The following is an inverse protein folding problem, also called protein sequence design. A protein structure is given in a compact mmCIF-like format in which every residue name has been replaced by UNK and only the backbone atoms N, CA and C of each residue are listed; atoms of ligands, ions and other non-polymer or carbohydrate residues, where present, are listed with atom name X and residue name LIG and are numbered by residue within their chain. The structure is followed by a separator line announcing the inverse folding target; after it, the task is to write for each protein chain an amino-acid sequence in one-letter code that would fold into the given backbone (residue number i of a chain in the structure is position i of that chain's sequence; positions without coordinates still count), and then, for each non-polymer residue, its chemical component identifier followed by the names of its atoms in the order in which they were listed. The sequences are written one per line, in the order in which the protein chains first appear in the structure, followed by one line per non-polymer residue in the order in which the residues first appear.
data_IF_807404523191
#
_entry.id   IF_807404523191
#
_cell.length_a   1.000
_cell.length_b   1.000
_cell.length_c   1.000
_cell.angle_alpha   90.00
_cell.angle_beta   90.00
_cell.angle_gamma   90.00
#
_symmetry.space_group_name_H-M   'P 1'
#
loop_
_entity.id
_entity.type
_entity.pdbx_description
1 polymer ?
#
# COMPACT_ATOMS: atom_id res chain seq x y z
N UNK A 1 1.84 -22.62 3.91
CA UNK A 1 1.48 -23.58 4.58
C UNK A 1 0.12 -23.53 4.49
N UNK A 2 -0.57 -24.44 4.02
CA UNK A 2 -1.81 -25.09 3.65
C UNK A 2 -2.62 -25.10 4.95
N UNK A 3 -3.80 -24.50 5.26
CA UNK A 3 -4.56 -25.23 6.75
C UNK A 3 -5.72 -25.48 6.40
N UNK A 4 -5.68 -26.71 6.91
CA UNK A 4 -6.51 -27.90 6.83
C UNK A 4 -7.92 -26.89 7.56
N UNK A 5 -8.65 -27.19 7.16
CA UNK A 5 -9.68 -26.70 7.70
C UNK A 5 -10.88 -27.60 7.78
N UNK A 6 -11.68 -28.39 9.06
CA UNK A 6 -12.65 -29.39 8.69
C UNK A 6 -14.27 -29.16 8.40
N UNK A 7 -14.66 -28.98 7.31
CA UNK A 7 -16.14 -29.04 7.31
C UNK A 7 -17.27 -29.87 7.48
N UNK A 8 -18.13 -29.80 8.70
CA UNK A 8 -18.80 -30.10 9.24
C UNK A 8 -20.64 -30.47 8.70
N UNK A 9 -21.25 -31.43 8.44
CA UNK A 9 -22.44 -31.01 7.82
C UNK A 9 -23.00 -32.63 8.76
N UNK A 10 -24.70 -32.22 8.65
CA UNK A 10 -25.44 -33.14 9.65
C UNK A 10 -25.70 -34.47 8.98
N UNK A 11 -25.54 -34.18 7.34
CA UNK A 11 -25.92 -35.70 6.70
C UNK A 11 -24.71 -36.08 6.03
N UNK A 12 -23.45 -35.06 5.93
CA UNK A 12 -22.55 -35.81 5.44
C UNK A 12 -21.17 -35.99 6.08
N UNK A 13 -21.31 -35.99 7.46
CA UNK A 13 -20.26 -35.92 8.60
C UNK A 13 -19.09 -34.85 8.42
N UNK A 14 -18.10 -35.24 8.66
CA UNK A 14 -16.73 -34.32 8.93
C UNK A 14 -16.08 -34.68 7.45
N UNK A 15 -15.46 -33.33 6.59
CA UNK A 15 -14.82 -33.50 5.27
C UNK A 15 -13.63 -32.76 5.23
N UNK A 16 -12.31 -32.88 5.43
CA UNK A 16 -11.61 -31.94 5.73
C UNK A 16 -10.76 -31.47 4.37
N UNK A 17 -10.89 -30.08 4.54
CA UNK A 17 -10.76 -29.42 3.29
C UNK A 17 -9.40 -28.45 3.37
N UNK A 18 -8.91 -28.27 2.38
CA UNK A 18 -7.59 -27.14 2.40
C UNK A 18 -8.32 -26.17 1.08
N UNK A 19 -7.63 -24.77 1.39
CA UNK A 19 -7.70 -23.71 0.19
C UNK A 19 -6.36 -23.85 -0.58
N UNK A 20 -6.68 -23.95 -1.85
CA UNK A 20 -5.64 -23.91 -3.20
C UNK A 20 -6.34 -22.78 -3.60
N UNK A 21 -5.28 -21.78 -4.39
CA UNK A 21 -5.90 -20.38 -4.82
C UNK A 21 -7.00 -19.76 -4.87
N UNK A 22 -7.15 -19.50 -3.50
CA UNK A 22 -8.56 -19.39 -2.90
C UNK A 22 -10.18 -20.10 -2.63
N UNK A 23 -9.58 -21.30 -3.54
CA UNK A 23 -10.55 -22.66 -3.79
C UNK A 23 -10.94 -23.48 -3.07
N UNK A 24 -11.78 -24.41 -2.39
CA UNK A 24 -11.67 -25.42 -1.33
C UNK A 24 -11.33 -26.42 -2.03
N UNK A 25 -10.37 -27.19 -1.44
CA UNK A 25 -10.50 -28.43 -2.29
C UNK A 25 -10.76 -29.46 -0.94
N UNK A 26 -11.60 -30.60 -1.38
CA UNK A 26 -11.79 -31.50 -0.18
C UNK A 26 -10.94 -33.29 -0.33
N UNK A 27 -10.56 -33.46 0.73
CA UNK A 27 -9.75 -34.79 1.14
C UNK A 27 -10.72 -35.58 0.58
N UNK A 28 -9.81 -36.75 -0.52
CA UNK A 28 -11.12 -37.06 -1.25
C UNK A 28 -11.35 -38.66 -0.80
N UNK A 29 -10.30 -39.32 0.48
CA UNK A 29 -10.21 -39.98 1.20
C UNK A 29 -11.77 -39.82 1.92
N UNK A 30 -12.04 -38.91 3.16
CA UNK A 30 -13.00 -38.71 3.39
C UNK A 30 -14.62 -38.76 2.79
N UNK A 31 -14.18 -37.74 1.78
CA UNK A 31 -16.05 -37.90 0.84
C UNK A 31 -15.65 -39.37 0.07
N UNK A 32 -14.85 -40.14 0.12
CA UNK A 32 -15.19 -41.59 -0.82
C UNK A 32 -15.77 -42.51 0.04
N UNK A 33 -15.18 -42.68 1.59
CA UNK A 33 -15.72 -43.24 2.72
C UNK A 33 -16.72 -42.86 3.48
N UNK A 34 -17.22 -41.61 3.03
CA UNK A 34 -18.81 -41.12 3.57
C UNK A 34 -19.95 -41.74 2.07
N UNK A 35 -18.91 -41.36 1.30
CA UNK A 35 -19.74 -42.04 0.15
C UNK A 35 -20.15 -43.22 -0.27
N UNK A 36 -19.43 -44.59 0.65
CA UNK A 36 -19.39 -45.73 0.66
C UNK A 36 -18.71 -46.64 -0.23
N UNK A 37 -17.61 -46.00 -1.02
CA UNK A 37 -16.28 -46.34 -1.73
C UNK A 37 -15.63 -47.53 -0.69
N UNK A 38 -15.43 -48.78 -1.64
CA UNK A 38 -14.82 -49.62 -1.19
C UNK A 38 -13.03 -49.36 -1.13
N UNK A 39 -12.59 -48.70 -2.23
CA UNK A 39 -11.27 -47.99 -2.11
C UNK A 39 -11.13 -46.69 -2.42
N UNK A 40 -10.92 -45.68 -1.45
CA UNK A 40 -10.92 -43.96 -1.70
C UNK A 40 -9.99 -43.70 -2.94
N UNK A 41 -8.93 -44.39 -2.74
CA UNK A 41 -8.02 -43.85 -4.14
C UNK A 41 -8.16 -44.38 -5.82
N UNK A 42 -8.63 -45.51 -5.32
CA UNK A 42 -9.11 -46.04 -6.85
C UNK A 42 -10.49 -45.57 -7.25
N UNK A 43 -11.61 -45.51 -6.53
CA UNK A 43 -12.73 -45.11 -6.68
C UNK A 43 -12.75 -43.60 -7.37
N UNK A 44 -11.97 -42.63 -6.37
CA UNK A 44 -11.70 -41.43 -6.53
C UNK A 44 -11.07 -41.23 -8.50
N UNK A 45 -9.88 -42.17 -8.60
CA UNK A 45 -9.40 -42.44 -9.83
C UNK A 45 -9.81 -42.90 -11.20
N UNK A 46 -11.19 -43.47 -10.64
CA UNK A 46 -12.16 -43.73 -11.78
C UNK A 46 -13.19 -42.61 -12.12
N UNK A 47 -13.85 -41.96 -11.12
CA UNK A 47 -14.86 -41.40 -11.07
C UNK A 47 -14.28 -39.88 -11.39
N UNK A 48 -13.18 -39.58 -11.09
CA UNK A 48 -12.97 -37.79 -11.15
C UNK A 48 -11.96 -38.06 -11.73
N UNK A 49 -12.15 -36.98 -12.71
CA UNK A 49 -10.96 -36.44 -14.01
C UNK A 49 -9.43 -35.83 -13.43
N UNK A 50 -8.47 -35.83 -14.50
CA UNK A 50 -7.25 -35.49 -13.54
C UNK A 50 -7.39 -34.41 -13.22
N UNK A 51 -7.80 -33.55 -13.66
CA UNK A 51 -7.95 -31.90 -13.66
C UNK A 51 -8.60 -31.63 -12.39
N UNK A 52 -9.40 -32.58 -12.12
CA UNK A 52 -10.31 -32.43 -10.76
C UNK A 52 -9.35 -32.88 -9.52
N UNK A 53 -8.32 -33.60 -9.73
CA UNK A 53 -7.96 -34.32 -8.31
C UNK A 53 -6.40 -33.61 -8.77
N UNK A 54 -5.62 -33.19 -7.34
CA UNK A 54 -4.70 -32.70 -6.93
C UNK A 54 -3.80 -33.61 -5.59
N UNK A 55 -2.51 -33.64 -5.98
CA UNK A 55 -1.86 -34.77 -4.85
C UNK A 55 -0.72 -33.63 -4.01
N UNK A 56 -1.07 -34.02 -2.95
CA UNK A 56 -0.44 -33.39 -2.31
C UNK A 56 0.08 -33.57 -0.95
N UNK A 57 1.68 -32.99 -0.60
CA UNK A 57 1.90 -33.44 0.72
C UNK A 57 1.60 -33.06 1.45
N UNK A 58 1.09 -34.04 2.72
CA UNK A 58 0.57 -33.16 4.41
C UNK A 58 1.24 -33.97 5.53
N UNK A 59 1.52 -33.20 6.29
CA UNK A 59 2.16 -33.62 7.28
C UNK A 59 1.45 -33.67 8.33
N UNK A 60 1.21 -35.20 8.26
CA UNK A 60 0.23 -35.83 9.48
C UNK A 60 0.47 -35.60 11.14
N UNK A 61 1.08 -35.31 11.49
CA UNK A 61 1.83 -34.93 12.63
C UNK A 61 2.98 -36.06 12.91
N UNK A 62 2.91 -36.90 12.08
CA UNK A 62 3.96 -37.83 11.89
C UNK A 62 4.79 -38.18 11.28
N UNK A 63 4.39 -37.93 9.92
CA UNK A 63 5.14 -38.61 8.59
C UNK A 63 3.85 -37.85 7.24
N UNK A 64 4.95 -37.22 6.43
CA UNK A 64 4.49 -36.68 4.93
C UNK A 64 3.52 -37.99 4.54
N UNK A 65 2.40 -37.48 4.02
CA UNK A 65 1.52 -38.34 3.25
C UNK A 65 1.14 -37.93 2.24
N UNK A 66 1.24 -38.79 0.95
CA UNK A 66 0.79 -37.97 0.16
C UNK A 66 -0.93 -38.41 -0.24
N UNK A 67 -1.44 -37.06 -0.15
CA UNK A 67 -3.29 -36.93 -0.17
C UNK A 67 -3.42 -36.92 -1.30
N UNK A 68 -4.63 -37.26 -1.60
CA UNK A 68 -5.70 -36.63 -2.91
C UNK A 68 -6.55 -35.83 -2.23
N UNK A 69 -6.65 -34.79 -3.39
CA UNK A 69 -7.83 -33.96 -2.87
C UNK A 69 -8.76 -33.67 -4.36
N UNK A 70 -9.88 -33.26 -3.92
CA UNK A 70 -10.41 -33.08 -5.23
C UNK A 70 -10.81 -31.80 -5.14
N UNK A 71 -11.20 -31.38 -6.13
CA UNK A 71 -11.90 -29.64 -6.35
C UNK A 71 -13.97 -29.82 -6.20
N UNK A 72 -14.43 -28.80 -5.93
CA UNK A 72 -15.89 -29.27 -6.20
C UNK A 72 -16.27 -29.97 -6.80
N UNK A 73 -16.23 -29.79 -8.62
CA UNK A 73 -16.30 -30.56 -9.79
C UNK A 73 -15.76 -32.09 -9.43
N UNK A 74 -15.06 -32.09 -9.14
CA UNK A 74 -14.63 -33.75 -8.54
C UNK A 74 -15.49 -34.51 -7.15
N UNK A 75 -16.02 -33.36 -6.49
CA UNK A 75 -16.74 -33.75 -5.73
C UNK A 75 -17.90 -34.32 -5.87
N UNK A 76 -18.14 -33.06 -7.12
CA UNK A 76 -19.60 -33.58 -7.69
C UNK A 76 -20.01 -35.12 -8.35
N UNK A 77 -18.80 -35.13 -9.08
CA UNK A 77 -18.45 -36.58 -10.31
C UNK A 77 -19.30 -37.36 -8.82
N UNK A 78 -18.14 -37.65 -8.12
CA UNK A 78 -18.40 -38.60 -6.99
C UNK A 78 -19.72 -38.65 -6.46
N UNK A 79 -20.02 -37.77 -5.79
CA UNK A 79 -21.58 -38.00 -5.56
C UNK A 79 -22.78 -38.86 -6.49
N UNK A 80 -22.52 -38.04 -7.62
CA UNK A 80 -23.28 -38.32 -8.87
C UNK A 80 -23.42 -39.60 -9.21
N UNK A 81 -22.15 -40.37 -9.24
CA UNK A 81 -21.53 -41.58 -9.34
C UNK A 81 -21.68 -42.96 -8.30
N UNK A 82 -22.15 -42.08 -7.28
CA UNK A 82 -22.48 -42.98 -5.70
C UNK A 82 -24.07 -43.68 -6.09
N UNK A 83 -23.55 -44.61 -5.19
CA UNK A 83 -24.82 -45.66 -5.55
C UNK A 83 -25.93 -45.59 -4.08
N UNK A 84 -25.07 -44.82 -2.70
CA UNK A 84 -26.25 -45.16 -1.52
C UNK A 84 -27.26 -44.05 -2.02
N UNK A 85 -28.05 -44.42 -0.94
CA UNK A 85 -29.24 -43.51 -0.62
C UNK A 85 -29.01 -42.20 -0.15
N UNK A 86 -28.09 -41.49 0.52
CA UNK A 86 -27.63 -40.32 0.90
C UNK A 86 -26.95 -39.56 -0.49
N UNK A 87 -26.31 -40.10 -1.43
CA UNK A 87 -25.95 -39.54 -2.53
C UNK A 87 -27.41 -39.48 -3.38
N UNK A 88 -28.16 -40.49 -3.53
CA UNK A 88 -29.53 -40.50 -4.58
C UNK A 88 -30.44 -39.64 -4.08
N UNK A 89 -30.58 -39.13 -2.83
CA UNK A 89 -31.12 -37.53 -2.21
C UNK A 89 -30.60 -36.32 -2.73
N UNK A 90 -29.08 -36.58 -2.51
CA UNK A 90 -28.81 -35.41 -3.07
C UNK A 90 -28.77 -35.00 -4.62
N UNK A 91 -28.55 -36.41 -5.32
CA UNK A 91 -28.62 -35.99 -6.63
C UNK A 91 -29.92 -35.70 -7.02
N UNK A 92 -30.98 -36.52 -6.80
CA UNK A 92 -32.68 -36.15 -6.73
C UNK A 92 -32.65 -34.28 -7.05
N UNK A 93 -32.48 -34.11 -5.56
CA UNK A 93 -32.44 -32.32 -5.21
C UNK A 93 -32.26 -31.50 -5.89
N UNK A 94 -30.41 -31.87 -6.51
CA UNK A 94 -30.12 -30.68 -7.38
C UNK A 94 -30.49 -30.92 -8.92
N UNK A 95 -30.95 -32.51 -9.27
CA UNK A 95 -31.94 -32.50 -10.70
C UNK A 95 -33.15 -31.83 -10.86
N UNK A 96 -33.80 -31.80 -9.81
CA UNK A 96 -35.17 -32.17 -9.75
C UNK A 96 -35.68 -30.73 -8.92
N UNK A 97 -34.71 -29.99 -8.15
CA UNK A 97 -34.96 -28.62 -7.52
C UNK A 97 -34.09 -27.12 -8.34
N UNK A 98 -32.69 -27.82 -7.70
CA UNK A 98 -32.29 -26.72 -7.74
C UNK A 98 -31.60 -26.08 -9.34
N UNK A 99 -30.90 -27.33 -10.29
CA UNK A 99 -30.77 -26.98 -11.57
C UNK A 99 -31.96 -26.78 -11.98
N UNK A 100 -33.21 -26.65 -12.22
CA UNK A 100 -34.76 -26.79 -12.84
C UNK A 100 -34.76 -25.18 -12.01
N UNK A 101 -34.31 -24.60 -11.09
CA UNK A 101 -34.61 -23.16 -10.27
C UNK A 101 -33.93 -22.51 -10.97
N UNK A 102 -32.31 -22.75 -10.89
CA UNK A 102 -31.63 -22.23 -11.76
C UNK A 102 -31.65 -21.28 -13.02
N UNK A 103 -32.07 -22.80 -13.70
CA UNK A 103 -32.59 -22.38 -15.13
C UNK A 103 -33.61 -21.42 -15.44
N UNK A 104 -35.08 -21.35 -14.37
CA UNK A 104 -35.97 -20.71 -14.58
C UNK A 104 -35.97 -19.40 -14.62
N UNK A 105 -35.09 -19.20 -12.90
CA UNK A 105 -35.06 -18.41 -12.76
C UNK A 105 -33.83 -17.15 -12.39
N UNK A 106 -32.89 -17.77 -12.78
CA UNK A 106 -31.05 -17.47 -12.78
C UNK A 106 -30.81 -17.74 -10.80
N UNK A 107 -31.35 -17.96 -10.51
CA UNK A 107 -30.86 -18.15 -9.28
C UNK A 107 -31.23 -19.54 -8.77
N UNK A 108 -31.05 -20.20 -7.32
CA UNK A 108 -31.98 -20.85 -6.30
C UNK A 108 -31.62 -19.92 -4.95
N UNK A 109 -32.82 -19.87 -4.36
CA UNK A 109 -33.01 -19.50 -2.90
C UNK A 109 -33.36 -20.15 -2.41
N UNK A 110 -32.84 -20.33 -1.24
CA UNK A 110 -33.73 -20.73 0.34
C UNK A 110 -35.38 -20.81 0.36
N UNK A 111 -36.07 -21.75 0.82
CA UNK A 111 -37.44 -21.21 1.04
C UNK A 111 -37.47 -20.20 2.02
N UNK A 112 -36.48 -19.90 2.92
CA UNK A 112 -36.21 -19.13 4.02
C UNK A 112 -36.15 -17.63 3.49
N UNK A 113 -35.65 -17.46 1.90
CA UNK A 113 -35.25 -16.28 1.41
C UNK A 113 -36.44 -15.94 0.48
N UNK A 114 -37.08 -16.84 -0.13
CA UNK A 114 -38.00 -16.37 -0.64
C UNK A 114 -39.27 -16.30 0.33
N UNK A 115 -39.58 -17.07 1.32
CA UNK A 115 -40.71 -16.64 2.49
C UNK A 115 -40.56 -15.00 2.72
N UNK A 116 -39.23 -14.11 2.59
CA UNK A 116 -38.86 -12.90 3.34
C UNK A 116 -37.64 -12.24 2.12
N UNK A 117 -38.48 -11.96 0.80
CA UNK A 117 -38.02 -10.94 0.15
C UNK A 117 -37.14 -9.47 0.54
N UNK A 118 -38.27 -9.31 1.46
CA UNK A 118 -37.59 -7.77 1.75
C UNK A 118 -35.86 -7.99 2.81
N UNK A 119 -35.69 -8.84 3.19
CA UNK A 119 -34.40 -9.34 3.93
C UNK A 119 -33.36 -9.74 2.54
N UNK A 120 -33.80 -10.75 1.84
CA UNK A 120 -32.43 -10.28 0.73
C UNK A 120 -32.59 -8.96 0.18
N UNK A 121 -33.62 -8.03 -0.85
CA UNK A 121 -33.62 -6.92 -1.42
C UNK A 121 -32.54 -5.90 0.02
N UNK A 122 -32.62 -5.80 1.39
CA UNK A 122 -32.16 -5.27 2.21
C UNK A 122 -30.69 -5.22 2.43
N UNK A 123 -30.35 -7.05 2.57
CA UNK A 123 -28.69 -7.26 2.24
C UNK A 123 -27.94 -7.08 1.02
N UNK A 124 -28.74 -7.15 0.07
CA UNK A 124 -28.19 -6.68 -1.28
C UNK A 124 -27.83 -5.53 -1.27
N UNK A 125 -28.76 -4.52 -0.59
CA UNK A 125 -28.80 -3.27 -0.95
C UNK A 125 -27.68 -2.70 -0.04
N UNK A 126 -27.42 -2.94 1.43
CA UNK A 126 -26.29 -3.09 1.88
C UNK A 126 -24.94 -3.10 1.64
N UNK A 127 -24.80 -5.01 0.86
CA UNK A 127 -23.23 -4.78 0.51
C UNK A 127 -23.41 -4.02 -0.56
N UNK A 128 -24.39 -3.44 -1.74
CA UNK A 128 -24.18 -2.68 -2.73
C UNK A 128 -23.71 -1.02 -1.94
N UNK A 129 -24.43 -0.64 -1.04
CA UNK A 129 -23.71 0.57 -0.42
C UNK A 129 -22.40 0.22 0.11
N UNK A 130 -22.12 -0.42 0.58
CA UNK A 130 -20.67 -1.36 1.33
C UNK A 130 -19.65 -1.16 0.50
N UNK A 131 -20.18 -2.00 -1.50
CA UNK A 131 -18.98 -1.91 -2.34
C UNK A 131 -18.45 -0.43 -2.65
N UNK A 132 -19.68 0.50 -2.76
CA UNK A 132 -19.54 1.70 -3.47
C UNK A 132 -18.70 2.77 -2.78
N UNK A 133 -18.74 2.76 -1.36
CA UNK A 133 -18.08 3.16 -0.17
C UNK A 133 -16.62 2.66 -0.80
N UNK A 134 -16.13 1.37 -0.52
CA UNK A 134 -14.79 0.97 -0.50
C UNK A 134 -14.33 0.84 -1.53
N UNK A 135 -14.95 1.43 -2.81
CA UNK A 135 -14.48 2.14 -4.32
C UNK A 135 -13.88 3.74 -4.06
N UNK A 136 -14.76 3.94 -3.57
CA UNK A 136 -14.86 5.82 -2.96
C UNK A 136 -13.78 6.01 -2.44
N UNK A 137 -13.48 5.06 -1.34
CA UNK A 137 -12.28 5.65 -0.42
C UNK A 137 -11.17 4.93 -0.59
N UNK A 138 -11.02 3.54 -2.15
CA UNK A 138 -10.01 3.84 -2.87
C UNK A 138 -9.58 4.62 -3.70
N UNK A 139 -10.47 5.14 -4.49
CA UNK A 139 -10.34 6.27 -5.47
C UNK A 139 -9.63 7.41 -4.26
N UNK A 140 -10.31 7.76 -3.57
CA UNK A 140 -9.90 9.08 -2.31
C UNK A 140 -8.28 8.97 -2.11
N UNK A 141 -7.74 7.32 -1.64
CA UNK A 141 -6.60 7.00 -1.32
C UNK A 141 -5.59 7.14 -2.52
N UNK A 142 -5.83 6.84 -4.10
CA UNK A 142 -4.87 6.78 -5.06
C UNK A 142 -4.77 8.40 -5.08
N UNK A 143 -6.06 9.37 -4.83
CA UNK A 143 -5.66 10.50 -4.97
C UNK A 143 -4.77 11.52 -3.76
N UNK A 144 -4.74 10.52 -2.82
CA UNK A 144 -4.08 11.24 -1.95
C UNK A 144 -2.51 10.70 -1.63
N UNK A 145 -2.21 9.86 -2.60
CA UNK A 145 -1.20 8.90 -2.47
C UNK A 145 -0.51 10.28 -3.59
N UNK A 146 -0.97 10.40 -4.59
CA UNK A 146 -0.52 10.97 -5.85
C UNK A 146 0.06 12.44 -5.15
N UNK A 147 -1.15 13.10 -4.56
CA UNK A 147 -0.67 14.09 -3.96
C UNK A 147 0.65 14.14 -2.74
N UNK A 148 0.86 13.04 -2.36
CA UNK A 148 1.99 13.08 -1.62
C UNK A 148 3.21 12.44 -2.50
N UNK A 149 3.14 12.41 -3.33
CA UNK A 149 4.55 11.60 -4.28
C UNK A 149 4.65 13.11 -4.87
N UNK A 150 3.91 13.80 -5.39
CA UNK A 150 4.08 15.45 -5.49
C UNK A 150 4.72 16.26 -4.43
N UNK A 151 4.08 16.00 -2.82
CA UNK A 151 5.03 17.07 -2.05
C UNK A 151 6.08 16.25 -1.29
N UNK A 152 6.39 15.01 -1.74
CA UNK A 152 7.39 14.29 -0.97
C UNK A 152 8.72 15.28 -1.35
N UNK A 153 9.50 15.52 -2.67
CA UNK A 153 10.67 15.86 -3.04
C UNK A 153 10.41 17.47 -2.83
N UNK A 154 9.30 17.98 -2.73
CA UNK A 154 9.61 19.12 -1.62
C UNK A 154 9.49 19.54 -0.30
N UNK A 155 9.11 17.76 0.29
CA UNK A 155 9.26 17.98 1.66
C UNK A 155 10.85 17.83 1.88
N UNK A 156 11.65 16.48 0.60
CA UNK A 156 12.86 16.40 1.21
C UNK A 156 14.66 17.01 1.22
N UNK A 157 13.98 18.42 0.33
CA UNK A 157 14.76 19.60 0.53
C UNK A 157 14.44 20.46 1.90
N UNK A 158 13.07 20.89 2.08
CA UNK A 158 13.11 21.10 2.94
C UNK A 158 13.87 20.55 4.37
N UNK A 159 13.47 19.22 5.16
CA UNK A 159 13.94 18.18 6.14
C UNK A 159 15.69 18.41 6.04
N UNK A 160 16.23 17.80 4.94
CA UNK A 160 17.70 18.01 4.71
C UNK A 160 18.53 19.44 5.34
N UNK A 161 17.43 20.40 4.98
CA UNK A 161 18.01 21.88 5.74
C UNK A 161 17.60 22.09 7.00
N UNK A 162 16.43 21.51 7.25
CA UNK A 162 16.29 21.81 8.69
C UNK A 162 16.47 20.71 9.62
N UNK A 163 17.37 20.00 9.33
CA UNK A 163 18.40 18.95 10.65
C UNK A 163 19.61 19.80 10.51
N UNK A 164 20.17 20.62 10.12
CA UNK A 164 21.32 21.25 10.06
C UNK A 164 20.79 22.97 11.20
N UNK A 165 21.75 22.94 12.28
CA UNK A 165 21.41 24.03 13.62
C UNK A 165 22.26 24.93 12.76
N UNK A 166 23.30 24.79 12.21
CA UNK A 166 24.19 25.68 11.67
C UNK A 166 24.51 27.04 11.16
N UNK A 167 24.94 27.87 11.51
CA UNK A 167 24.94 29.43 10.87
C UNK A 167 26.03 28.93 9.43
N UNK A 168 25.07 29.26 8.15
CA UNK A 168 25.72 29.08 6.89
C UNK A 168 26.32 30.71 6.30
N UNK A 169 27.78 30.42 6.17
CA UNK A 169 27.71 31.70 5.00
C UNK A 169 27.09 32.07 3.84
N UNK A 170 27.16 33.38 3.34
CA UNK A 170 27.06 34.01 2.06
C UNK A 170 27.49 32.78 1.20
N UNK A 171 28.81 32.43 1.18
CA UNK A 171 29.93 31.68 0.48
C UNK A 171 29.15 29.97 0.26
N UNK A 172 28.73 29.66 1.54
CA UNK A 172 28.06 28.34 1.35
C UNK A 172 26.58 28.22 0.41
N UNK A 173 25.91 29.22 1.13
CA UNK A 173 25.09 29.46 0.01
C UNK A 173 24.58 29.51 -1.36
N UNK A 174 25.79 30.75 -1.85
CA UNK A 174 26.04 31.29 -3.10
C UNK A 174 26.54 29.57 -3.88
N UNK A 175 26.99 28.91 -3.45
CA UNK A 175 27.69 27.54 -3.77
C UNK A 175 26.48 26.57 -4.34
N UNK A 176 25.58 26.56 -3.33
CA UNK A 176 24.88 26.09 -3.88
C UNK A 176 23.71 26.20 -5.06
N UNK A 177 23.59 27.32 -5.72
CA UNK A 177 22.84 28.21 -6.47
C UNK A 177 24.52 28.10 -8.27
N UNK A 178 25.48 27.69 -7.64
CA UNK A 178 26.62 27.80 -8.84
C UNK A 178 27.15 29.47 -8.93
N UNK A 179 26.74 29.82 -8.05
CA UNK A 179 27.62 31.52 -8.41
C UNK A 179 28.48 31.62 -6.98
N UNK A 180 29.74 32.69 -7.56
CA UNK A 180 29.90 33.12 -5.98
C UNK A 180 29.54 34.29 -4.87
N UNK A 181 29.39 34.52 -3.94
CA UNK A 181 29.17 35.30 -2.80
C UNK A 181 29.15 36.66 -3.39
N UNK A 182 29.89 36.94 -4.24
CA UNK A 182 30.10 38.32 -4.61
C UNK A 182 29.40 38.78 -5.48
N UNK A 183 28.83 37.50 -6.45
CA UNK A 183 27.90 37.83 -7.45
C UNK A 183 26.10 37.62 -6.43
N UNK A 184 25.98 36.65 -5.53
CA UNK A 184 25.15 36.67 -4.88
C UNK A 184 24.49 38.01 -3.72
N UNK A 185 25.72 38.26 -3.36
CA UNK A 185 25.56 39.55 -2.37
C UNK A 185 25.10 40.66 -3.87
N UNK A 186 25.13 40.73 -4.86
CA UNK A 186 24.75 41.55 -5.64
C UNK A 186 23.51 42.21 -5.84
N UNK A 187 23.34 40.36 -6.05
CA UNK A 187 22.01 40.10 -6.30
C UNK A 187 20.79 40.37 -5.33
N UNK A 188 20.90 39.84 -4.43
CA UNK A 188 20.26 40.00 -2.84
C UNK A 188 20.44 41.89 -2.60
N UNK A 189 21.46 42.44 -3.30
CA UNK A 189 21.15 43.82 -2.97
C UNK A 189 20.50 44.87 -4.53
N UNK A 190 20.86 43.98 -5.33
CA UNK A 190 19.27 44.09 -6.60
C UNK A 190 17.60 43.92 -5.93
N UNK A 191 18.07 43.12 -5.62
CA UNK A 191 16.40 42.42 -4.75
C UNK A 191 15.81 43.59 -3.58
N UNK A 192 17.32 44.19 -3.29
CA UNK A 192 16.56 44.90 -2.16
C UNK A 192 16.18 44.23 -0.98
N UNK A 193 17.34 43.09 -0.21
CA UNK A 193 17.24 42.31 0.70
C UNK A 193 18.24 42.81 1.57
N UNK A 194 19.25 42.97 0.99
CA UNK A 194 20.28 43.69 1.90
C UNK A 194 21.25 44.52 1.24
N UNK A 195 22.13 45.18 2.04
CA UNK A 195 23.05 46.52 2.33
C UNK A 195 24.29 46.28 2.23
N UNK A 196 25.49 46.82 1.77
CA UNK A 196 27.09 46.57 2.28
C UNK A 196 27.25 47.78 3.01
N UNK A 197 27.77 47.90 4.29
CA UNK A 197 28.45 49.22 4.90
C UNK A 197 29.39 48.92 5.72
N UNK A 198 30.68 49.36 5.45
CA UNK A 198 31.86 49.11 5.70
C UNK A 198 32.00 47.98 5.39
N UNK A 199 32.46 47.32 4.48
CA UNK A 199 32.46 45.58 3.94
C UNK A 199 31.69 44.60 4.68
N UNK A 200 30.36 44.90 5.24
CA UNK A 200 29.78 44.15 6.38
C UNK A 200 28.81 44.38 5.42
N UNK A 201 27.65 42.85 5.48
CA UNK A 201 26.51 43.10 4.96
C UNK A 201 25.14 42.98 6.22
N UNK A 202 24.57 43.57 5.08
CA UNK A 202 23.17 44.09 6.71
C UNK A 202 21.94 43.72 6.00
N UNK A 203 20.94 43.30 6.63
CA UNK A 203 19.51 43.37 5.95
C UNK A 203 19.00 44.44 5.98
N UNK A 204 17.75 45.11 4.89
CA UNK A 204 17.13 46.12 5.01
C UNK A 204 16.57 46.32 6.11
N UNK A 205 15.88 46.97 6.52
CA UNK A 205 14.65 46.72 8.02
C UNK A 205 13.52 46.54 7.44
N UNK A 206 13.15 46.01 6.60
CA UNK A 206 11.88 45.24 6.05
C UNK A 206 12.21 43.95 6.64
N UNK A 207 13.35 43.01 6.62
CA UNK A 207 13.45 42.02 7.02
C UNK A 207 14.42 41.69 8.49
N UNK A 208 15.39 42.66 8.95
CA UNK A 208 16.38 42.59 10.30
C UNK A 208 15.58 41.92 11.66
N UNK A 209 13.95 42.22 11.37
CA UNK A 209 13.66 41.49 12.70
C UNK A 209 12.81 39.94 12.66
N UNK A 210 12.97 39.34 11.06
CA UNK A 210 12.80 38.37 10.88
C UNK A 210 13.32 37.22 11.55
N UNK A 211 14.62 37.49 12.03
CA UNK A 211 15.01 35.90 12.49
C UNK A 211 16.37 35.38 11.13
N UNK A 212 16.35 36.18 9.85
CA UNK A 212 17.01 35.55 8.81
C UNK A 212 18.33 35.57 8.81
N UNK A 213 19.03 36.25 9.99
CA UNK A 213 20.64 36.20 9.93
C UNK A 213 21.06 36.43 11.53
N UNK A 214 21.91 36.06 11.56
CA UNK A 214 22.75 36.72 12.49
C UNK A 214 24.14 37.37 12.76
N UNK A 215 24.74 38.08 12.97
CA UNK A 215 25.92 38.48 13.24
C UNK A 215 27.13 38.02 14.00
N UNK A 216 28.16 37.33 13.63
CA UNK A 216 29.33 36.37 14.36
C UNK A 216 30.49 37.72 14.21
N UNK A 217 31.13 37.99 15.81
CA UNK A 217 32.36 39.16 15.26
C UNK A 217 33.32 38.16 15.88
N UNK A 218 34.28 38.14 14.30
CA UNK A 218 35.76 37.26 14.68
C UNK A 218 36.90 37.81 15.18
N UNK A 219 37.23 37.83 15.51
CA UNK A 219 38.72 38.02 16.27
C UNK A 219 40.09 37.78 15.39
N UNK A 220 40.76 38.68 15.50
CA UNK A 220 42.12 38.46 14.55
C UNK A 220 43.07 38.58 14.79
N UNK A 221 44.23 38.76 15.13
CA UNK A 221 45.68 38.99 15.52
C UNK A 221 46.19 39.79 14.29
N UNK A 222 46.51 41.45 14.60
CA UNK A 222 47.30 41.97 13.89
C UNK A 222 48.92 41.72 13.83
N UNK A 223 49.84 42.31 12.49
CA UNK A 223 50.95 42.07 12.57
C UNK A 223 51.73 42.69 14.13
N UNK A 224 50.72 43.81 14.32
CA UNK A 224 51.41 44.60 15.27
C UNK A 224 51.45 44.03 16.69
N UNK A 225 50.99 42.87 16.74
CA UNK A 225 50.67 42.34 18.11
C UNK A 225 48.93 42.62 18.91
N UNK A 226 48.05 43.98 18.17
CA UNK A 226 47.07 43.83 18.61
C UNK A 226 45.72 43.48 18.11
N UNK A 227 45.11 42.82 18.76
CA UNK A 227 43.64 42.18 18.38
C UNK A 227 42.62 43.25 17.30
N UNK A 228 42.30 42.60 16.37
CA UNK A 228 41.24 43.78 15.48
C UNK A 228 40.02 42.43 15.74
N UNK A 229 38.70 43.14 15.46
CA UNK A 229 37.19 42.26 15.55
C UNK A 229 37.18 42.54 13.95
N UNK A 230 36.24 41.34 13.06
CA UNK A 230 35.84 41.66 11.80
C UNK A 230 33.93 40.93 12.22
N UNK A 231 33.18 42.14 12.20
CA UNK A 231 31.82 41.26 11.96
C UNK A 231 31.21 40.50 10.69
N UNK A 232 31.01 39.54 11.01
CA UNK A 232 30.59 38.77 9.56
C UNK A 232 28.68 38.45 9.67
N UNK A 233 28.42 38.30 8.66
CA UNK A 233 26.48 37.94 8.28
C UNK A 233 26.45 36.92 8.46
N UNK A 234 26.17 35.77 8.84
CA UNK A 234 25.58 34.31 8.95
C UNK A 234 23.95 33.91 8.26
N UNK A 235 23.54 33.39 7.73
CA UNK A 235 22.40 32.74 7.33
C UNK A 235 21.70 32.20 8.40
N UNK A 236 20.41 32.38 9.08
CA UNK A 236 19.84 31.15 9.73
C UNK A 236 19.42 29.77 8.47
N UNK A 237 18.23 28.71 8.89
CA UNK A 237 18.16 28.08 7.97
C UNK A 237 16.65 28.66 7.45
N UNK A 238 16.13 29.55 8.58
CA UNK A 238 14.86 30.57 8.84
C UNK A 238 15.26 31.15 6.99
N UNK A 239 16.55 32.24 7.15
CA UNK A 239 16.84 33.13 5.82
C UNK A 239 17.20 32.39 4.84
N UNK A 240 17.46 31.22 4.74
CA UNK A 240 18.30 30.35 3.62
C UNK A 240 16.65 30.17 3.33
N UNK A 241 15.82 29.43 4.14
CA UNK A 241 14.81 29.16 3.13
C UNK A 241 13.67 30.92 2.71
N UNK A 242 13.84 31.64 3.10
CA UNK A 242 13.79 32.97 2.69
C UNK A 242 14.12 33.04 1.38
N UNK A 243 15.46 33.04 1.55
CA UNK A 243 16.04 33.10 0.19
C UNK A 243 15.74 32.22 -0.71
N UNK A 244 15.57 30.92 -0.62
CA UNK A 244 15.43 29.96 -1.60
C UNK A 244 14.07 30.33 -2.56
N UNK A 245 12.58 30.51 -1.41
CA UNK A 245 11.57 31.27 -1.61
C UNK A 245 11.60 32.27 -2.97
N UNK A 246 12.87 33.30 -2.53
CA UNK A 246 12.36 34.74 -3.27
C UNK A 246 13.44 34.50 -4.65
N UNK A 247 14.28 33.89 -4.05
CA UNK A 247 15.04 33.34 -5.66
C UNK A 247 14.29 32.51 -6.64
N UNK A 248 13.57 31.82 -6.28
CA UNK A 248 12.64 30.37 -7.14
C UNK A 248 11.60 32.03 -7.61
N UNK A 249 10.87 32.22 -6.85
CA UNK A 249 10.02 33.51 -7.34
C UNK A 249 10.88 34.57 -8.27
N UNK A 250 11.66 34.35 -8.51
CA UNK A 250 12.96 35.62 -9.61
C UNK A 250 13.52 34.42 -10.81
N UNK A 251 12.92 32.70 -10.75
CA UNK A 251 13.22 31.98 -12.00
C UNK A 251 14.82 31.22 -11.31
N UNK A 252 15.61 31.49 -10.46
CA UNK A 252 16.68 30.68 -9.82
C UNK A 252 16.60 29.79 -8.90
N UNK A 253 16.85 28.90 -9.46
CA UNK A 253 16.38 27.48 -8.85
C UNK A 253 18.40 27.15 -8.31
N UNK A 254 18.29 26.47 -7.07
CA UNK A 254 19.23 25.66 -6.59
C UNK A 254 20.10 24.91 -7.48
N UNK A 255 21.34 24.98 -7.49
CA UNK A 255 21.97 23.39 -8.64
C UNK A 255 21.30 21.84 -8.30
N UNK A 256 21.08 21.33 -6.94
CA UNK A 256 20.17 20.63 -7.19
C UNK A 256 19.08 20.37 -7.41
N UNK A 257 17.86 21.04 -7.80
CA UNK A 257 16.81 21.23 -8.70
C UNK A 257 17.32 21.47 -9.82
N UNK A 258 17.84 21.82 -10.61
CA UNK A 258 18.05 21.83 -12.13
C UNK A 258 18.07 20.82 -12.70
N UNK A 259 19.06 19.76 -12.16
CA UNK A 259 19.19 18.71 -12.42
C UNK A 259 17.90 17.27 -12.40
N UNK A 260 16.76 17.50 -11.46
CA UNK A 260 15.80 16.91 -11.41
C UNK A 260 14.60 17.34 -12.68
N UNK A 261 14.97 18.68 -13.43
CA UNK A 261 14.33 19.04 -14.36
C UNK A 261 14.84 18.68 -15.97
N UNK A 262 15.93 17.93 -16.05
CA UNK A 262 16.46 17.73 -17.46
C UNK A 262 16.24 16.24 -17.61
#
# INVERSE_FOLDING_TARGET
MNEMKIFTNEEFGEVRTVEIESEPYFVGKDVADILGYQNGSRDINRHVEEEDREKIMFFDGNQDKETIVINESGLYSLILSSKLPNAKRFKRWVTSEVLPSIRRHGMYAMDELIENPDLAINALTALKEERAKRKALELENQVKDQQIAELQPKASYYDLVLQCKDLLSMTEIAKDYGMSAKKMNKLLHELGVQFNQSGVWFLYAKYQDKGYTQTKTQNYNKPDGTQGAKTHMYWTQKGRLFLYELLKQNGILPMIERDDAA
#
